data_IF_237856369563
#
_entry.id   IF_237856369563
#
_cell.length_a   1.000
_cell.length_b   1.000
_cell.length_c   1.000
_cell.angle_alpha   90.00
_cell.angle_beta   90.00
_cell.angle_gamma   90.00
#
_symmetry.space_group_name_H-M   'P 1'
#
loop_
_entity.id
_entity.type
_entity.pdbx_description
1 polymer ?
#
# COMPACT_ATOMS: atom_id res chain seq x y z
N UNK A 1 9.30 6.80 26.57
CA UNK A 1 9.33 7.12 25.33
C UNK A 1 8.77 5.91 24.62
N UNK A 2 7.39 5.47 23.87
CA UNK A 2 6.99 4.42 22.94
C UNK A 2 6.02 5.38 22.17
N UNK A 3 6.13 4.78 21.17
CA UNK A 3 5.68 5.14 19.94
C UNK A 3 4.87 4.12 19.42
N UNK A 4 3.20 4.51 19.49
CA UNK A 4 2.03 3.96 19.26
C UNK A 4 1.62 3.95 17.63
N UNK A 5 1.39 3.29 17.07
CA UNK A 5 1.54 3.50 15.74
C UNK A 5 -0.19 2.51 15.54
N UNK A 6 -1.27 3.14 14.84
CA UNK A 6 -1.77 2.35 14.44
C UNK A 6 -2.16 1.64 13.44
N UNK A 7 -2.83 0.05 12.96
CA UNK A 7 -2.64 -0.93 11.72
C UNK A 7 -2.45 0.30 10.71
N UNK A 8 -3.59 0.87 10.42
CA UNK A 8 -3.54 1.58 8.95
C UNK A 8 -2.31 2.58 8.45
N UNK A 9 -1.80 3.25 9.88
CA UNK A 9 -0.54 3.69 9.43
C UNK A 9 0.79 3.13 9.39
N UNK A 10 0.39 1.90 9.80
CA UNK A 10 1.42 1.27 9.50
C UNK A 10 1.38 -0.01 8.40
N UNK A 11 0.35 0.44 7.78
CA UNK A 11 0.08 -0.30 5.82
C UNK A 11 0.02 0.82 5.16
N UNK A 12 0.08 2.02 5.56
CA UNK A 12 0.40 2.82 4.68
C UNK A 12 1.80 2.95 4.17
N UNK A 13 2.51 2.93 5.78
CA UNK A 13 3.66 3.15 5.05
C UNK A 13 4.47 1.89 4.29
N UNK A 14 3.66 0.53 4.72
CA UNK A 14 3.92 -0.67 3.84
C UNK A 14 3.47 -0.15 2.10
N UNK A 15 2.54 -0.24 2.16
CA UNK A 15 1.69 0.16 0.93
C UNK A 15 2.88 0.98 0.32
N UNK A 16 2.81 2.56 0.04
CA UNK A 16 3.39 3.40 -0.19
C UNK A 16 5.17 2.90 -0.68
N UNK A 17 5.87 1.98 0.39
CA UNK A 17 7.11 1.58 0.20
C UNK A 17 7.33 0.99 -1.23
N UNK A 18 6.27 -0.24 -0.95
CA UNK A 18 6.64 -1.49 -1.85
C UNK A 18 5.83 -0.92 -2.91
N UNK A 19 5.03 -0.09 -3.54
CA UNK A 19 4.82 0.32 -4.58
C UNK A 19 5.52 0.22 -5.41
N UNK A 20 7.04 0.92 -4.79
CA UNK A 20 8.31 1.96 -5.52
C UNK A 20 9.36 0.84 -5.22
N UNK A 21 9.14 -0.32 -4.52
CA UNK A 21 10.56 -1.09 -4.04
C UNK A 21 9.54 -2.69 -3.91
N UNK A 22 9.62 -3.37 -5.04
CA UNK A 22 8.94 -4.93 -5.07
C UNK A 22 9.79 -5.57 -5.66
N UNK A 23 9.26 -7.05 -5.83
CA UNK A 23 10.44 -7.94 -6.91
C UNK A 23 9.59 -8.14 -8.19
N UNK A 24 8.99 -7.25 -8.55
CA UNK A 24 8.78 -7.42 -9.67
C UNK A 24 9.17 -6.01 -10.52
N UNK A 25 10.02 -4.90 -9.47
CA UNK A 25 10.63 -4.00 -10.10
C UNK A 25 12.08 -4.14 -10.31
N UNK A 26 13.27 -3.94 -11.22
CA UNK A 26 13.93 -4.12 -10.93
C UNK A 26 14.79 -3.70 -9.93
N UNK A 27 15.77 -4.53 -8.84
CA UNK A 27 16.48 -3.65 -7.84
C UNK A 27 17.05 -2.58 -8.36
N UNK A 28 17.59 -2.27 -9.58
CA UNK A 28 18.48 -1.03 -9.52
C UNK A 28 17.34 0.04 -10.43
N UNK A 29 16.23 -0.12 -10.07
CA UNK A 29 14.99 0.74 -10.21
C UNK A 29 14.12 1.10 -8.80
N UNK A 30 14.93 0.28 -7.97
CA UNK A 30 13.95 1.00 -6.64
C UNK A 30 14.19 1.92 -6.02
N UNK A 31 13.32 2.79 -5.55
CA UNK A 31 13.39 3.72 -5.17
C UNK A 31 12.96 4.25 -3.86
N UNK A 32 13.93 4.96 -3.11
CA UNK A 32 12.92 5.48 -1.64
C UNK A 32 12.07 6.42 -1.96
N UNK A 33 10.90 6.32 -0.66
CA UNK A 33 9.46 6.59 -0.53
C UNK A 33 9.61 7.19 0.82
N UNK A 34 9.31 8.88 1.08
CA UNK A 34 8.97 9.25 2.39
C UNK A 34 7.84 9.24 2.25
N UNK A 35 7.36 10.19 3.67
CA UNK A 35 5.88 10.74 4.18
C UNK A 35 6.35 11.35 5.62
N UNK A 36 5.36 11.78 5.95
CA UNK A 36 5.26 12.63 7.34
C UNK A 36 4.23 12.21 8.24
N UNK A 37 4.39 11.86 9.97
CA UNK A 37 3.48 11.19 10.66
C UNK A 37 2.78 12.26 11.63
N UNK A 38 1.67 12.41 11.37
CA UNK A 38 0.41 13.11 12.34
C UNK A 38 0.37 12.42 13.41
N UNK A 39 0.06 13.49 14.23
CA UNK A 39 -0.82 12.81 15.89
C UNK A 39 -0.48 14.11 16.57
N UNK A 40 -0.31 13.43 17.80
CA UNK A 40 -0.03 14.09 19.23
C UNK A 40 1.15 13.36 20.18
N UNK A 41 1.63 14.18 21.27
CA UNK A 41 1.90 13.44 22.66
C UNK A 41 1.35 13.43 23.62
N UNK A 42 1.87 12.44 24.05
CA UNK A 42 1.07 12.18 25.57
C UNK A 42 2.10 12.27 26.66
N UNK A 43 2.57 12.96 27.53
CA UNK A 43 3.45 12.58 28.15
C UNK A 43 4.60 12.69 27.34
N UNK A 44 6.07 11.26 27.69
CA UNK A 44 7.16 11.56 26.84
C UNK A 44 6.56 10.22 25.55
N UNK A 45 5.33 9.76 24.96
CA UNK A 45 5.12 9.11 24.42
C UNK A 45 4.63 10.21 22.87
N UNK A 46 4.43 8.96 22.10
CA UNK A 46 4.56 9.77 21.05
C UNK A 46 3.14 8.82 20.45
N UNK A 47 1.84 9.25 20.03
CA UNK A 47 0.61 8.86 19.53
C UNK A 47 0.14 9.30 18.08
N UNK A 48 0.84 8.55 16.99
CA UNK A 48 0.68 8.02 15.53
C UNK A 48 -1.08 8.02 15.48
N UNK A 49 -1.40 8.70 14.74
CA UNK A 49 -2.93 8.60 14.16
C UNK A 49 -2.81 8.67 12.87
N UNK A 50 -2.34 9.45 11.67
CA UNK A 50 -2.47 9.38 10.63
C UNK A 50 -0.95 9.14 9.96
N UNK A 51 -0.68 8.83 8.91
CA UNK A 51 0.61 9.21 7.82
C UNK A 51 0.09 8.99 6.33
N UNK A 52 0.89 10.65 5.93
CA UNK A 52 0.81 10.97 4.28
C UNK A 52 1.98 10.33 3.68
N UNK A 53 2.09 9.78 2.61
CA UNK A 53 3.13 9.60 1.30
C UNK A 53 3.37 10.96 0.91
N UNK A 54 4.35 11.13 0.89
CA UNK A 54 4.26 12.78 0.14
C UNK A 54 5.34 12.51 -1.22
N UNK A 55 6.42 12.29 -1.09
CA UNK A 55 7.58 11.98 -2.05
C UNK A 55 8.14 10.89 -2.56
N UNK A 56 7.93 9.94 -3.37
CA UNK A 56 9.33 9.46 -3.88
C UNK A 56 10.37 9.92 -4.50
N UNK A 57 11.82 9.40 -4.59
CA UNK A 57 12.79 9.84 -5.42
C UNK A 57 12.56 10.00 -6.87
N UNK A 58 13.43 10.46 -7.64
CA UNK A 58 13.51 10.59 -9.01
C UNK A 58 14.95 9.69 -9.60
N UNK A 59 14.52 8.60 -9.93
CA UNK A 59 15.79 8.19 -10.52
C UNK A 59 16.28 9.28 -11.59
N UNK A 60 17.67 9.29 -11.35
CA UNK A 60 18.52 10.08 -12.26
C UNK A 60 19.80 9.27 -12.50
N UNK A 61 19.81 9.24 -13.92
CA UNK A 61 21.14 7.71 -13.90
C UNK A 61 22.36 8.51 -14.42
N UNK A 62 22.09 9.85 -14.41
CA UNK A 62 23.67 10.83 -14.30
C UNK A 62 23.74 11.70 -13.24
N UNK A 63 23.48 11.36 -12.31
CA UNK A 63 23.37 11.70 -10.30
C UNK A 63 24.28 10.98 -10.07
N UNK A 64 25.87 11.93 -9.67
CA UNK A 64 26.50 11.22 -9.07
C UNK A 64 26.35 10.77 -7.83
N UNK A 65 25.39 11.82 -7.20
CA UNK A 65 24.49 11.02 -6.08
C UNK A 65 23.27 11.09 -6.29
N UNK A 66 22.27 10.33 -5.47
CA UNK A 66 20.89 10.36 -5.78
C UNK A 66 20.37 11.45 -4.97
N UNK A 67 19.36 12.41 -5.39
CA UNK A 67 19.16 13.69 -4.64
C UNK A 67 17.80 13.43 -3.95
N UNK A 68 17.34 13.24 -2.49
CA UNK A 68 16.77 13.35 -1.67
C UNK A 68 16.00 14.96 -1.61
N UNK A 69 14.81 15.21 -2.68
CA UNK A 69 14.86 16.43 -2.95
C UNK A 69 13.07 16.52 -3.06
N UNK A 70 12.80 17.05 -2.08
CA UNK A 70 11.27 17.93 -2.12
C UNK A 70 11.20 18.86 -3.21
N UNK A 71 10.14 18.79 -4.15
CA UNK A 71 9.20 19.61 -4.67
C UNK A 71 8.49 20.70 -4.26
N UNK A 72 8.11 21.75 -4.73
CA UNK A 72 6.94 22.83 -4.64
C UNK A 72 5.88 22.03 -3.96
N UNK A 73 5.39 21.12 -5.21
CA UNK A 73 4.19 20.44 -4.00
C UNK A 73 4.43 20.00 -3.25
N UNK A 74 5.31 19.68 -3.03
CA UNK A 74 5.36 18.37 -1.55
C UNK A 74 5.98 18.89 -0.40
N UNK A 75 5.92 20.79 -0.24
CA UNK A 75 6.09 21.13 0.63
C UNK A 75 4.57 21.91 0.57
N UNK A 76 3.83 21.84 -0.18
CA UNK A 76 2.32 22.39 -0.24
C UNK A 76 1.60 21.56 0.22
N UNK A 77 1.99 19.96 -0.23
CA UNK A 77 1.09 18.66 0.73
C UNK A 77 1.27 19.23 2.04
N UNK A 78 2.69 19.06 2.45
CA UNK A 78 3.02 19.09 3.85
C UNK A 78 2.38 20.25 4.92
N UNK A 79 2.47 21.15 4.22
CA UNK A 79 1.35 22.57 4.34
C UNK A 79 0.14 22.15 4.89
N UNK A 80 -0.66 22.01 3.48
CA UNK A 80 -2.30 21.39 3.68
C UNK A 80 -2.55 20.30 4.86
N UNK A 81 -1.40 19.32 5.06
CA UNK A 81 -2.14 18.63 6.18
C UNK A 81 -1.66 18.92 7.41
N UNK A 82 -0.79 19.80 7.44
CA UNK A 82 -0.34 20.04 9.32
C UNK A 82 -1.54 21.15 9.29
N UNK A 83 -1.99 22.09 8.45
CA UNK A 83 -3.38 22.69 8.85
C UNK A 83 -4.54 22.22 9.03
N UNK A 84 -4.76 21.03 8.67
CA UNK A 84 -5.35 20.17 8.57
C UNK A 84 -5.53 19.31 10.36
N UNK A 85 -4.54 18.79 10.20
CA UNK A 85 -4.19 17.92 11.56
C UNK A 85 -4.18 19.20 12.40
N UNK A 86 -3.50 20.64 12.69
CA UNK A 86 -4.13 21.59 13.35
C UNK A 86 -4.99 21.83 13.65
N UNK A 87 -6.08 21.56 13.40
CA UNK A 87 -7.72 21.76 12.92
C UNK A 87 -8.16 20.89 13.73
N UNK A 88 -7.83 19.47 13.87
CA UNK A 88 -8.21 18.27 14.73
C UNK A 88 -7.44 18.36 16.26
N UNK A 89 -6.32 19.43 16.92
CA UNK A 89 -5.55 19.25 17.90
C UNK A 89 -4.64 18.37 17.81
N UNK A 90 -4.37 18.10 16.01
CA UNK A 90 -3.04 17.27 16.19
C UNK A 90 -1.77 17.73 15.59
N UNK A 91 -0.90 17.09 15.43
CA UNK A 91 0.21 17.61 14.16
C UNK A 91 1.44 16.83 14.19
N UNK A 92 2.01 17.44 13.27
CA UNK A 92 3.75 16.78 12.80
C UNK A 92 4.50 16.45 13.98
N UNK A 93 4.24 14.70 14.26
CA UNK A 93 4.84 14.52 15.22
C UNK A 93 6.58 13.36 14.76
N UNK A 94 6.90 13.34 13.11
CA UNK A 94 7.79 13.03 12.98
C UNK A 94 7.70 12.55 11.39
N UNK A 95 8.57 12.33 11.29
CA UNK A 95 8.42 11.41 9.22
C UNK A 95 8.81 10.47 9.19
N UNK A 96 9.00 9.78 7.96
CA UNK A 96 9.34 8.11 7.93
C UNK A 96 9.82 8.05 6.01
N UNK A 97 10.84 7.27 5.86
CA UNK A 97 11.29 6.87 4.56
C UNK A 97 11.31 5.37 4.50
N UNK A 98 12.25 4.99 3.32
CA UNK A 98 12.23 3.80 3.10
C UNK A 98 13.81 3.59 2.49
N UNK A 99 14.73 2.36 3.14
CA UNK A 99 15.61 2.30 2.41
C UNK A 99 15.90 1.16 1.85
N UNK A 100 14.64 0.92 0.77
CA UNK A 100 15.05 -0.52 -0.08
C UNK A 100 16.49 -0.86 -0.22
N UNK A 101 16.68 -2.04 -0.11
CA UNK A 101 17.73 -2.62 -0.40
C UNK A 101 19.32 -2.41 0.79
N UNK A 102 19.14 -1.64 1.56
CA UNK A 102 19.58 -1.54 1.94
C UNK A 102 19.81 -1.72 3.97
N UNK A 103 20.70 -1.58 5.16
CA UNK A 103 20.34 -1.79 5.95
C UNK A 103 20.00 -0.23 6.81
N UNK A 104 18.86 -0.58 7.42
CA UNK A 104 18.24 0.25 8.07
C UNK A 104 19.22 0.93 9.05
N UNK A 105 19.64 2.48 8.73
CA UNK A 105 20.72 3.22 9.20
C UNK A 105 19.67 4.66 9.44
N UNK A 106 20.69 5.77 10.01
CA UNK A 106 20.18 7.24 9.57
C UNK A 106 21.70 7.37 8.75
N UNK A 107 21.37 8.22 7.52
CA UNK A 107 22.48 8.81 6.98
C UNK A 107 22.46 10.07 7.31
N UNK A 108 23.52 10.80 6.51
CA UNK A 108 23.70 12.52 7.14
C UNK A 108 22.68 12.98 6.62
N UNK A 109 21.73 13.11 5.60
CA UNK A 109 20.55 13.71 4.96
C UNK A 109 19.54 13.28 6.17
N UNK A 110 19.32 11.97 6.41
CA UNK A 110 18.15 11.60 7.54
C UNK A 110 18.79 12.70 8.93
N UNK A 111 19.48 12.27 8.93
CA UNK A 111 20.13 13.03 10.19
C UNK A 111 19.67 14.68 10.08
N UNK A 112 20.21 15.26 9.36
CA UNK A 112 19.97 16.50 9.38
C UNK A 112 18.00 16.63 9.13
N UNK A 113 17.37 15.97 8.37
CA UNK A 113 15.96 15.99 8.00
C UNK A 113 15.01 16.11 9.45
N UNK A 114 15.58 15.12 10.30
CA UNK A 114 15.56 14.48 11.97
C UNK A 114 15.71 16.00 13.00
N UNK A 115 16.60 16.33 12.75
CA UNK A 115 17.42 17.45 13.33
C UNK A 115 16.66 18.58 13.43
N UNK A 116 15.84 18.86 12.07
CA UNK A 116 14.71 19.66 12.00
C UNK A 116 13.60 19.44 12.46
N UNK A 117 12.80 18.23 12.66
CA UNK A 117 11.77 18.24 13.14
C UNK A 117 11.51 17.69 14.44
N UNK A 118 12.80 17.50 15.38
CA UNK A 118 13.20 17.66 16.99
C UNK A 118 13.52 18.95 17.36
N UNK A 119 13.93 19.71 16.42
CA UNK A 119 14.26 21.01 16.86
C UNK A 119 12.89 21.86 17.07
N UNK A 120 12.11 21.78 16.62
CA UNK A 120 10.59 22.08 16.38
C UNK A 120 9.42 21.42 17.54
N UNK A 121 9.80 19.56 17.59
CA UNK A 121 9.37 19.25 18.36
C UNK A 121 10.46 18.20 18.97
N UNK A 122 10.74 18.32 20.13
CA UNK A 122 11.68 17.00 20.92
C UNK A 122 11.45 15.91 21.05
N UNK A 123 9.84 15.83 20.90
CA UNK A 123 9.59 14.16 20.73
C UNK A 123 9.58 13.71 19.16
N UNK A 124 10.06 14.16 18.37
CA UNK A 124 10.05 13.92 17.02
C UNK A 124 10.65 12.79 16.81
N UNK A 125 9.99 11.59 15.73
CA UNK A 125 10.98 10.43 15.62
C UNK A 125 11.06 10.51 13.93
N UNK A 126 11.85 9.40 13.27
CA UNK A 126 11.94 9.64 12.54
C UNK A 126 12.01 7.43 12.04
N UNK A 127 11.02 7.20 11.16
CA UNK A 127 10.84 5.96 11.14
C UNK A 127 11.61 5.28 9.78
N UNK A 128 12.44 4.37 9.46
CA UNK A 128 12.85 4.25 8.72
C UNK A 128 12.20 2.06 8.04
N UNK A 129 11.78 2.16 6.63
CA UNK A 129 11.23 0.92 6.55
C UNK A 129 12.02 0.51 5.33
N UNK A 130 12.22 -0.97 5.51
CA UNK A 130 12.66 -1.42 4.23
C UNK A 130 11.94 -2.90 4.12
N UNK A 131 11.13 -2.67 3.09
CA UNK A 131 10.69 -4.25 2.44
C UNK A 131 11.30 -5.80 2.26
N UNK A 132 12.59 -5.59 2.33
CA UNK A 132 13.38 -6.46 1.80
C UNK A 132 13.69 -7.47 3.53
N UNK A 133 14.05 -6.33 4.62
CA UNK A 133 13.65 -6.87 6.19
C UNK A 133 12.43 -7.25 6.44
N UNK A 134 11.71 -6.76 5.61
CA UNK A 134 9.69 -7.79 6.12
C UNK A 134 9.57 -9.03 5.28
N UNK A 135 10.49 -8.88 4.37
CA UNK A 135 9.73 -10.04 3.33
C UNK A 135 10.74 -11.50 4.14
N UNK A 136 11.96 -10.95 4.21
CA UNK A 136 12.77 -11.71 4.68
C UNK A 136 13.47 -11.95 5.88
N UNK A 137 13.04 -11.53 7.00
CA UNK A 137 13.06 -11.12 8.00
C UNK A 137 14.40 -11.21 8.54
N UNK A 138 15.39 -9.95 8.21
CA UNK A 138 16.80 -10.28 8.59
C UNK A 138 17.64 -8.94 7.78
N UNK A 139 18.23 -8.62 9.41
CA UNK A 139 19.05 -7.61 9.18
C UNK A 139 20.28 -7.57 7.89
N UNK A 140 19.78 -6.65 6.96
CA UNK A 140 20.70 -6.74 6.26
C UNK A 140 22.48 -6.21 6.18
N UNK A 141 23.05 -6.63 5.84
CA UNK A 141 24.62 -6.43 6.08
C UNK A 141 24.98 -5.05 5.63
N UNK A 142 25.81 -4.43 5.88
CA UNK A 142 26.61 -3.01 5.89
C UNK A 142 27.43 -3.50 4.68
N UNK A 143 28.02 -4.40 4.82
CA UNK A 143 29.51 -4.72 3.97
C UNK A 143 29.00 -6.60 3.05
N UNK A 144 29.37 -7.00 2.05
CA UNK A 144 29.45 -8.12 1.49
C UNK A 144 30.49 -8.85 2.44
N UNK A 145 29.77 -9.80 2.97
CA UNK A 145 30.63 -10.65 3.85
C UNK A 145 30.02 -11.07 5.58
N UNK A 146 29.53 -9.50 5.51
CA UNK A 146 28.96 -9.44 7.45
C UNK A 146 27.86 -10.63 7.31
N UNK A 147 28.03 -11.44 8.29
CA UNK A 147 27.26 -12.50 9.18
C UNK A 147 25.35 -12.01 9.23
N UNK A 148 24.97 -13.01 8.30
CA UNK A 148 23.07 -12.42 8.31
C UNK A 148 23.08 -12.42 9.55
N UNK A 149 21.90 -11.88 9.98
CA UNK A 149 21.35 -11.70 11.18
C UNK A 149 20.00 -12.02 11.41
N UNK A 150 19.51 -12.91 11.40
CA UNK A 150 18.04 -13.55 11.17
C UNK A 150 17.32 -12.30 12.80
N UNK A 151 16.11 -12.60 12.19
CA UNK A 151 15.06 -11.73 12.73
C UNK A 151 13.79 -12.36 12.82
N UNK A 152 13.08 -12.16 13.63
CA UNK A 152 11.60 -12.95 13.97
C UNK A 152 10.80 -12.01 14.87
N UNK A 153 9.78 -11.69 13.73
CA UNK A 153 8.56 -11.14 14.37
C UNK A 153 8.77 -9.41 14.42
N UNK A 154 9.62 -9.56 13.03
CA UNK A 154 10.03 -7.85 12.68
C UNK A 154 9.28 -6.88 11.93
N UNK A 155 9.03 -6.01 12.21
CA UNK A 155 7.52 -5.35 10.82
C UNK A 155 8.58 -4.69 9.76
N UNK A 156 9.84 -4.71 9.62
CA UNK A 156 10.72 -4.09 8.82
C UNK A 156 10.74 -3.25 8.61
N UNK A 157 10.86 -2.29 10.19
CA UNK A 157 11.37 -1.00 10.44
C UNK A 157 11.76 -0.41 11.69
N UNK A 158 12.76 0.43 11.77
CA UNK A 158 13.50 1.03 12.89
C UNK A 158 12.70 2.32 13.03
N UNK A 159 12.45 2.73 14.51
CA UNK A 159 12.82 4.26 14.59
C UNK A 159 13.86 4.92 15.30
N UNK A 160 13.85 6.00 15.07
CA UNK A 160 15.08 6.83 15.35
C UNK A 160 14.65 8.02 16.36
N UNK A 161 15.60 8.56 17.16
CA UNK A 161 15.86 9.82 17.66
C UNK A 161 17.33 10.07 17.42
N UNK A 162 17.55 11.70 17.71
CA UNK A 162 19.15 12.28 17.89
C UNK A 162 19.16 12.43 19.30
N UNK A 163 19.94 11.81 19.65
CA UNK A 163 20.81 12.04 21.51
C UNK A 163 20.82 13.34 21.71
N UNK A 164 21.11 14.31 20.90
CA UNK A 164 21.38 15.97 21.41
C UNK A 164 21.36 16.76 19.76
N UNK A 165 20.47 18.02 20.16
CA UNK A 165 19.91 18.07 18.83
C UNK A 165 21.28 19.51 18.81
N UNK A 166 21.55 20.05 19.67
CA UNK A 166 22.73 20.70 19.39
C UNK A 166 23.91 20.42 18.82
N UNK A 167 24.10 18.95 18.55
CA UNK A 167 25.33 18.68 17.67
C UNK A 167 25.24 18.93 16.43
N UNK A 168 23.93 19.59 16.21
CA UNK A 168 23.58 19.16 14.71
C UNK A 168 23.73 18.09 14.07
N UNK A 169 24.28 18.14 12.78
CA UNK A 169 24.34 17.12 11.43
C UNK A 169 25.59 15.88 12.51
N UNK A 170 25.58 16.27 13.54
CA UNK A 170 27.06 15.55 14.00
C UNK A 170 26.34 14.80 15.35
N UNK A 171 25.15 15.17 15.43
CA UNK A 171 24.26 14.16 16.28
C UNK A 171 23.89 12.46 15.97
N UNK A 172 24.73 11.83 17.61
CA UNK A 172 24.68 10.54 17.61
C UNK A 172 22.61 10.31 17.56
N UNK A 173 22.26 9.25 17.46
CA UNK A 173 21.14 8.72 17.32
C UNK A 173 20.80 7.23 18.02
N UNK A 174 20.03 6.83 18.38
CA UNK A 174 19.42 5.10 19.06
C UNK A 174 18.08 5.34 18.19
N UNK A 175 17.61 4.08 18.54
CA UNK A 175 16.36 3.34 18.44
C UNK A 175 15.72 3.44 19.17
N UNK A 176 14.39 3.57 19.35
CA UNK A 176 13.12 3.68 20.15
C UNK A 176 12.09 2.51 20.32
N UNK A 177 11.52 2.37 21.33
CA UNK A 177 10.37 0.99 21.02
C UNK A 177 9.14 1.72 20.61
N UNK A 178 8.56 0.79 20.28
CA UNK A 178 7.10 1.02 19.32
C UNK A 178 5.85 -0.38 19.61
N UNK A 179 4.68 0.62 20.03
CA UNK A 179 3.94 -0.49 19.62
C UNK A 179 3.29 -0.42 18.20
N UNK A 180 2.76 -1.61 17.32
CA UNK A 180 2.04 -1.65 16.19
C UNK A 180 0.53 -2.26 16.62
N UNK A 181 -0.47 -1.39 16.99
CA UNK A 181 -1.89 -1.91 17.56
C UNK A 181 -2.31 -2.24 16.37
N UNK A 182 -3.32 -3.34 16.19
CA UNK A 182 -4.58 -3.63 15.51
C UNK A 182 -4.00 -5.44 14.62
N UNK A 183 -3.09 -5.87 15.89
CA UNK A 183 -2.27 -6.94 15.55
C UNK A 183 -2.44 -7.98 16.92
N UNK A 184 -2.70 -9.38 17.49
CA UNK A 184 -2.38 -9.89 18.35
C UNK A 184 -1.32 -10.35 18.66
N UNK A 185 -0.17 -10.80 17.88
CA UNK A 185 0.99 -10.94 17.68
C UNK A 185 1.99 -10.35 16.86
N UNK A 186 3.34 -10.65 17.53
CA UNK A 186 4.40 -10.41 16.67
C UNK A 186 4.57 -11.13 14.90
N UNK A 187 4.11 -12.64 15.38
CA UNK A 187 4.03 -13.73 14.01
C UNK A 187 2.80 -12.88 13.06
N UNK A 188 1.58 -12.70 13.75
CA UNK A 188 0.46 -12.40 13.16
C UNK A 188 0.92 -11.21 12.37
N UNK A 189 1.20 -10.31 12.52
CA UNK A 189 1.92 -8.54 12.17
C UNK A 189 2.67 -8.90 11.24
N UNK A 190 3.54 -9.76 11.13
CA UNK A 190 4.44 -10.29 9.57
C UNK A 190 3.49 -10.82 9.24
N UNK A 191 2.96 -12.17 9.41
CA UNK A 191 1.89 -13.10 8.39
C UNK A 191 1.66 -12.24 7.58
N UNK A 192 0.46 -11.51 8.29
CA UNK A 192 -0.85 -10.70 7.86
C UNK A 192 -0.19 -9.41 6.89
N UNK A 193 0.80 -8.94 6.86
CA UNK A 193 1.41 -7.58 6.26
C UNK A 193 2.31 -8.26 5.00
N UNK A 194 2.93 -9.29 4.99
CA UNK A 194 3.48 -10.33 3.82
C UNK A 194 2.56 -10.48 2.92
N UNK A 195 1.47 -10.86 3.24
CA UNK A 195 -0.05 -11.15 2.45
C UNK A 195 -0.59 -10.28 1.60
N UNK A 196 -0.51 -9.02 2.59
CA UNK A 196 -0.91 -7.29 2.31
C UNK A 196 0.10 -7.23 1.18
N UNK A 197 1.28 -7.11 1.12
CA UNK A 197 2.86 -6.86 0.53
C UNK A 197 2.50 -7.61 -0.92
N UNK A 198 1.96 -8.71 -1.07
CA UNK A 198 1.66 -9.59 -2.39
C UNK A 198 0.30 -8.81 -2.93
N UNK A 199 -0.52 -8.75 -2.20
CA UNK A 199 -1.74 -7.79 -2.93
C UNK A 199 -1.37 -6.61 -3.21
N UNK A 200 -0.56 -5.93 -2.65
CA UNK A 200 0.27 -4.47 -3.00
C UNK A 200 0.72 -4.44 -4.22
N UNK A 201 2.02 -5.38 -4.55
CA UNK A 201 2.75 -6.01 -5.54
C UNK A 201 1.84 -6.11 -6.39
N UNK A 202 0.73 -6.80 -6.33
CA UNK A 202 -0.17 -7.65 -7.55
C UNK A 202 -1.02 -6.25 -8.07
N UNK A 203 -1.63 -5.41 -7.46
CA UNK A 203 -2.51 -4.47 -7.76
C UNK A 203 -2.53 -3.14 -7.86
N UNK A 204 -1.11 -3.01 -7.28
CA UNK A 204 -0.96 -1.45 -6.88
C UNK A 204 0.31 -0.49 -7.22
N UNK A 205 -0.19 -0.34 -9.02
CA UNK A 205 0.95 -0.49 -9.56
C UNK A 205 1.65 0.84 -9.59
N UNK A 206 2.87 1.10 -9.35
CA UNK A 206 3.81 2.22 -9.62
C UNK A 206 3.63 3.07 -10.87
N UNK A 207 3.59 2.54 -11.91
CA UNK A 207 3.23 3.27 -13.02
C UNK A 207 1.87 3.00 -14.01
N UNK A 208 1.28 3.51 -14.89
CA UNK A 208 0.72 3.83 -15.89
C UNK A 208 -0.80 2.74 -14.97
N UNK A 209 -1.51 3.70 -13.67
CA UNK A 209 -2.45 3.59 -13.04
C UNK A 209 -3.58 3.06 -13.87
N UNK A 210 -3.86 4.24 -14.76
CA UNK A 210 -5.45 4.31 -15.23
C UNK A 210 -5.50 2.81 -16.57
N UNK A 211 -3.85 2.91 -17.45
CA UNK A 211 -3.88 1.58 -18.48
C UNK A 211 -4.21 0.15 -17.60
N UNK A 212 -3.64 0.00 -16.23
CA UNK A 212 -3.53 -1.02 -15.72
C UNK A 212 -5.02 -1.47 -15.09
N UNK A 213 -5.70 -0.71 -14.78
CA UNK A 213 -7.07 -1.15 -14.20
C UNK A 213 -8.44 -0.66 -14.91
N UNK A 214 -8.14 -0.39 -15.60
CA UNK A 214 -8.95 -0.19 -17.60
C UNK A 214 -9.10 -1.65 -17.80
N UNK A 215 -7.51 -1.99 -18.12
CA UNK A 215 -7.41 -3.44 -18.70
C UNK A 215 -7.79 -4.13 -17.66
N UNK A 216 -7.30 -4.24 -16.27
CA UNK A 216 -8.57 -5.14 -15.33
C UNK A 216 -10.10 -5.44 -15.39
N UNK A 217 -10.29 -4.00 -15.41
CA UNK A 217 -11.96 -3.85 -15.35
C UNK A 217 -12.74 -4.44 -16.68
N UNK A 218 -11.75 -4.55 -18.35
CA UNK A 218 -12.31 -4.80 -19.04
C UNK A 218 -12.13 -6.06 -19.47
N UNK A 219 -11.00 -7.09 -18.96
CA UNK A 219 -10.69 -8.53 -19.04
C UNK A 219 -11.62 -9.04 -17.91
N UNK A 220 -11.68 -8.43 -16.65
CA UNK A 220 -12.97 -8.83 -15.92
C UNK A 220 -14.76 -9.07 -16.56
N UNK A 221 -14.82 -8.16 -17.09
CA UNK A 221 -16.32 -7.76 -17.90
C UNK A 221 -16.16 -8.81 -18.98
N UNK A 222 -15.39 -9.13 -20.04
CA UNK A 222 -14.90 -10.28 -20.74
C UNK A 222 -15.31 -11.05 -20.40
N UNK A 223 -14.76 -11.95 -19.30
CA UNK A 223 -14.42 -12.79 -18.64
C UNK A 223 -16.01 -13.36 -18.18
N UNK A 224 -16.48 -12.04 -17.36
CA UNK A 224 -18.04 -12.28 -17.28
C UNK A 224 -18.92 -12.96 -18.39
N UNK A 225 -18.82 -11.78 -19.30
CA UNK A 225 -20.21 -12.05 -20.65
C UNK A 225 -19.90 -13.20 -21.04
N UNK A 226 -18.49 -14.09 -21.31
CA UNK A 226 -17.89 -15.18 -22.13
C UNK A 226 -18.70 -16.38 -20.62
N UNK A 227 -18.87 -15.90 -19.84
CA UNK A 227 -19.64 -17.48 -18.34
C UNK A 227 -20.70 -17.29 -19.12
N UNK A 228 -21.76 -15.77 -19.50
CA UNK A 228 -23.03 -16.01 -19.36
C UNK A 228 -23.08 -16.56 -20.65
N UNK A 229 -22.52 -16.20 -21.85
CA UNK A 229 -22.92 -16.50 -23.27
C UNK A 229 -22.46 -18.42 -22.79
N UNK A 230 -21.43 -18.93 -22.53
CA UNK A 230 -20.93 -20.21 -22.38
C UNK A 230 -22.16 -20.79 -21.87
N UNK A 231 -22.70 -20.57 -20.45
CA UNK A 231 -24.07 -21.00 -20.17
C UNK A 231 -25.26 -21.06 -21.09
N UNK A 232 -25.44 -20.20 -22.31
CA UNK A 232 -26.79 -19.68 -22.40
C UNK A 232 -26.50 -21.18 -23.99
N UNK A 233 -25.17 -21.46 -24.34
CA UNK A 233 -24.52 -22.49 -25.43
C UNK A 233 -24.58 -23.46 -25.08
N UNK A 234 -24.21 -23.67 -23.84
CA UNK A 234 -24.08 -25.09 -23.14
C UNK A 234 -25.50 -25.62 -23.15
N UNK A 235 -26.87 -24.46 -22.33
CA UNK A 235 -28.08 -25.17 -22.55
C UNK A 235 -28.55 -25.38 -23.59
N UNK A 236 -28.45 -24.77 -24.31
CA UNK A 236 -28.82 -24.88 -26.37
C UNK A 236 -28.37 -26.22 -26.61
N UNK A 237 -27.12 -26.29 -26.01
CA UNK A 237 -26.58 -28.14 -26.29
C UNK A 237 -27.39 -29.25 -26.02
N UNK A 238 -27.47 -28.97 -25.18
CA UNK A 238 -28.27 -30.07 -24.14
C UNK A 238 -29.73 -30.55 -24.11
N UNK A 239 -30.66 -28.85 -24.94
CA UNK A 239 -31.59 -29.54 -25.55
C UNK A 239 -31.91 -29.98 -26.84
N UNK A 240 -30.91 -29.23 -27.96
CA UNK A 240 -30.67 -30.20 -28.92
C UNK A 240 -30.27 -31.65 -28.79
N UNK A 241 -29.20 -31.99 -27.75
CA UNK A 241 -29.58 -33.59 -27.23
C UNK A 241 -30.31 -34.22 -26.94
N UNK A 242 -31.36 -33.56 -26.73
CA UNK A 242 -32.67 -34.42 -25.35
C UNK A 242 -32.14 -34.77 -24.30
N UNK A 243 -31.52 -34.02 -23.42
CA UNK A 243 -30.84 -34.28 -22.38
C UNK A 243 -30.87 -33.15 -21.24
N UNK A 244 -32.93 -32.97 -21.64
CA UNK A 244 -33.53 -31.74 -20.81
C UNK A 244 -33.56 -31.81 -19.54
N UNK A 245 -33.19 -33.12 -18.90
CA UNK A 245 -33.41 -33.39 -17.29
C UNK A 245 -31.93 -32.86 -16.47
N UNK A 246 -31.41 -32.41 -17.58
CA UNK A 246 -29.65 -32.11 -16.75
C UNK A 246 -29.78 -30.24 -16.94
N UNK A 247 -30.66 -29.62 -17.55
CA UNK A 247 -31.02 -28.79 -17.79
C UNK A 247 -30.61 -27.63 -16.63
N UNK A 248 -31.42 -27.67 -15.75
CA UNK A 248 -31.88 -27.40 -14.19
C UNK A 248 -30.39 -27.76 -13.67
N UNK A 249 -30.28 -28.55 -13.09
CA UNK A 249 -28.65 -28.55 -12.40
C UNK A 249 -27.33 -27.93 -13.17
N UNK A 250 -27.29 -27.93 -14.23
CA UNK A 250 -26.32 -26.92 -15.07
C UNK A 250 -26.43 -25.83 -14.80
N UNK A 251 -27.93 -24.99 -15.26
CA UNK A 251 -27.79 -23.69 -14.88
C UNK A 251 -27.92 -23.15 -13.47
N UNK A 252 -28.17 -24.33 -12.26
CA UNK A 252 -27.84 -23.62 -11.19
C UNK A 252 -26.45 -23.38 -10.95
N UNK A 253 -25.39 -24.66 -11.65
CA UNK A 253 -23.90 -24.90 -10.91
C UNK A 253 -23.41 -23.09 -12.10
N UNK A 254 -23.46 -23.49 -13.19
CA UNK A 254 -22.98 -22.09 -14.07
C UNK A 254 -23.55 -20.52 -13.47
N UNK A 255 -24.90 -20.84 -12.58
CA UNK A 255 -25.03 -19.63 -11.77
C UNK A 255 -24.45 -19.35 -10.70
N UNK A 256 -24.19 -20.38 -9.84
CA UNK A 256 -23.19 -20.38 -9.11
C UNK A 256 -22.07 -20.05 -8.79
N UNK A 257 -21.10 -20.34 -10.65
CA UNK A 257 -20.02 -20.28 -10.73
C UNK A 257 -19.56 -18.44 -11.11
N UNK A 258 -20.29 -18.25 -11.93
CA UNK A 258 -20.67 -16.99 -11.91
C UNK A 258 -20.90 -15.87 -10.95
N UNK A 259 -21.48 -16.09 -9.76
CA UNK A 259 -21.85 -15.21 -8.62
C UNK A 259 -20.17 -15.41 -7.81
N UNK A 260 -20.07 -16.57 -8.18
CA UNK A 260 -18.62 -16.85 -6.75
C UNK A 260 -17.37 -15.78 -7.98
N UNK A 261 -17.76 -15.96 -9.56
CA UNK A 261 -16.51 -14.97 -10.20
C UNK A 261 -16.65 -13.44 -9.66
N UNK A 262 -18.17 -13.04 -9.23
CA UNK A 262 -18.53 -11.56 -9.20
C UNK A 262 -17.95 -11.41 -7.99
N UNK A 263 -17.88 -12.47 -7.00
CA UNK A 263 -17.48 -11.99 -5.10
C UNK A 263 -16.37 -11.72 -5.30
N UNK A 264 -15.44 -12.71 -6.17
CA UNK A 264 -14.09 -12.63 -6.00
C UNK A 264 -13.52 -11.18 -7.27
N UNK A 265 -14.26 -10.89 -7.68
CA UNK A 265 -13.42 -9.35 -8.33
C UNK A 265 -13.94 -8.66 -7.99
N UNK A 266 -14.96 -8.61 -6.88
CA UNK A 266 -15.40 -7.42 -5.83
C UNK A 266 -14.83 -7.03 -5.19
N UNK A 267 -14.41 -8.15 -4.35
CA UNK A 267 -13.11 -8.71 -3.32
C UNK A 267 -11.93 -7.69 -3.95
N UNK A 268 -11.51 -7.44 -5.14
CA UNK A 268 -10.29 -7.36 -6.31
C UNK A 268 -10.35 -5.77 -6.06
N UNK A 269 -11.67 -5.40 -6.66
CA UNK A 269 -11.90 -3.63 -6.79
C UNK A 269 -11.99 -3.18 -5.38
N UNK A 270 -12.79 -3.71 -4.17
CA UNK A 270 -12.31 -3.13 -3.37
C UNK A 270 -11.07 -2.32 -2.75
N UNK A 271 -9.89 -3.61 -2.91
CA UNK A 271 -8.45 -3.54 -2.46
C UNK A 271 -7.96 -2.82 -3.76
N UNK A 272 -8.01 -2.06 -4.55
CA UNK A 272 -8.37 -1.13 -5.54
C UNK A 272 -8.48 0.45 -4.73
N UNK A 273 -9.56 0.52 -4.60
CA UNK A 273 -10.30 1.54 -3.88
C UNK A 273 -9.38 1.63 -2.49
N UNK A 274 -8.92 1.00 -1.82
CA UNK A 274 -8.16 0.81 -0.80
C UNK A 274 -6.91 1.38 -1.19
N UNK A 275 -6.00 0.78 -1.55
CA UNK A 275 -5.18 0.98 -2.26
C UNK A 275 -5.04 2.36 -3.22
N UNK A 276 -6.02 3.32 -3.45
CA UNK A 276 -5.72 4.53 -3.65
C UNK A 276 -5.38 5.30 -2.88
N UNK A 277 -6.14 5.08 -1.35
CA UNK A 277 -6.05 5.90 -0.19
C UNK A 277 -4.19 5.37 -0.22
N UNK A 278 -3.36 4.76 -0.54
CA UNK A 278 -2.12 4.85 -0.13
C UNK A 278 -0.82 6.08 -0.53
N UNK A 279 -1.82 6.48 -1.94
CA UNK A 279 -0.72 6.97 -2.58
C UNK A 279 -0.27 8.33 -2.43
N UNK A 280 0.72 9.12 -2.63
CA UNK A 280 1.05 10.40 -2.68
C UNK A 280 -0.01 11.53 -2.33
N UNK A 281 0.10 12.06 -1.48
CA UNK A 281 -0.86 13.26 -1.38
C UNK A 281 -1.50 14.26 -2.21
N UNK A 282 -0.48 14.77 -2.82
CA UNK A 282 -0.59 15.41 -4.32
C UNK A 282 -1.18 14.64 -5.22
N UNK A 283 -0.96 13.74 -5.61
CA UNK A 283 -1.44 12.56 -6.53
C UNK A 283 -2.94 12.16 -5.93
N UNK A 284 -3.79 12.13 -4.94
CA UNK A 284 -4.95 11.36 -4.70
C UNK A 284 -6.21 12.50 -5.42
N UNK A 285 -6.24 13.68 -5.78
CA UNK A 285 -7.08 14.77 -6.07
C UNK A 285 -7.22 14.67 -7.74
N UNK A 286 -5.91 13.69 -8.55
CA UNK A 286 -6.39 13.57 -9.82
C UNK A 286 -6.76 12.32 -10.14
N UNK A 287 -5.76 11.30 -9.31
CA UNK A 287 -5.95 9.93 -9.73
C UNK A 287 -6.84 9.33 -8.97
N UNK A 288 -7.76 9.06 -7.64
CA UNK A 288 -8.71 8.68 -7.47
C UNK A 288 -10.13 8.87 -7.72
N UNK A 289 -10.28 10.24 -8.36
CA UNK A 289 -11.86 10.14 -9.13
C UNK A 289 -11.85 9.69 -10.54
N UNK A 290 -10.08 9.42 -10.99
CA UNK A 290 -10.16 8.49 -12.46
C UNK A 290 -10.21 6.90 -11.88
N UNK A 291 -9.69 6.69 -10.78
CA UNK A 291 -10.04 4.84 -10.25
C UNK A 291 -11.47 5.29 -10.21
N UNK A 292 -12.14 5.81 -9.48
CA UNK A 292 -13.48 5.58 -9.04
C UNK A 292 -14.57 5.76 -10.78
N UNK A 293 -14.12 6.32 -11.90
CA UNK A 293 -15.18 6.40 -13.08
C UNK A 293 -14.30 4.90 -13.64
N UNK A 294 -13.40 4.79 -13.69
CA UNK A 294 -12.75 3.30 -14.32
C UNK A 294 -13.73 2.12 -13.31
N UNK A 295 -13.63 2.11 -11.96
CA UNK A 295 -14.55 1.20 -11.68
C UNK A 295 -15.45 1.03 -11.76
N UNK A 296 -16.60 2.20 -12.20
CA UNK A 296 -18.06 2.40 -12.12
C UNK A 296 -17.80 1.39 -13.13
N UNK A 297 -17.87 1.09 -14.22
CA UNK A 297 -17.87 0.61 -15.72
C UNK A 297 -18.08 -1.16 -15.11
N UNK A 298 -17.85 -1.59 -13.87
CA UNK A 298 -17.66 -2.88 -13.43
C UNK A 298 -19.11 -3.02 -12.79
N UNK A 299 -19.31 -1.77 -11.84
CA UNK A 299 -20.75 -1.62 -11.49
C UNK A 299 -22.01 -1.30 -11.97
N UNK A 300 -21.84 -1.11 -13.09
CA UNK A 300 -23.19 -1.10 -13.76
C UNK A 300 -23.10 -2.07 -15.42
N UNK A 301 -22.18 -2.89 -15.30
CA UNK A 301 -22.42 -4.19 -15.75
C UNK A 301 -22.80 -5.16 -14.91
N UNK A 302 -22.87 -5.24 -13.72
CA UNK A 302 -23.12 -5.95 -12.53
C UNK A 302 -24.28 -6.16 -12.37
N UNK A 303 -25.26 -4.79 -12.11
CA UNK A 303 -26.04 -4.18 -12.20
C UNK A 303 -27.38 -4.79 -13.22
N UNK A 304 -26.94 -4.61 -14.11
CA UNK A 304 -27.85 -6.26 -15.28
C UNK A 304 -27.66 -7.20 -15.39
N UNK A 305 -27.16 -7.79 -14.50
CA UNK A 305 -26.65 -9.54 -14.50
C UNK A 305 -27.74 -10.34 -13.89
N UNK A 306 -28.31 -9.93 -12.89
CA UNK A 306 -29.71 -10.88 -12.28
C UNK A 306 -30.26 -10.90 -13.79
N UNK A 307 -31.02 -9.98 -14.41
CA UNK A 307 -31.57 -9.89 -15.64
C UNK A 307 -31.33 -10.62 -16.89
N UNK A 308 -30.40 -10.73 -16.86
CA UNK A 308 -29.27 -11.70 -18.34
C UNK A 308 -29.52 -12.75 -17.50
N UNK A 309 -29.46 -13.38 -16.18
CA UNK A 309 -29.55 -14.65 -15.47
C UNK A 309 -31.01 -15.42 -15.53
N UNK A 310 -31.68 -14.34 -15.52
CA UNK A 310 -33.50 -15.00 -15.70
C UNK A 310 -33.68 -14.98 -16.77
N UNK A 311 -33.06 -14.21 -17.52
CA UNK A 311 -33.80 -14.10 -19.08
C UNK A 311 -33.43 -15.27 -19.55
N UNK A 312 -32.16 -15.80 -19.20
CA UNK A 312 -31.68 -17.43 -19.69
C UNK A 312 -32.59 -18.48 -18.84
N UNK A 313 -32.65 -18.32 -17.46
CA UNK A 313 -33.55 -19.26 -16.71
C UNK A 313 -34.88 -19.72 -17.61
N UNK A 314 -35.43 -18.64 -17.62
CA UNK A 314 -37.07 -18.83 -18.85
C UNK A 314 -36.84 -19.04 -20.50
N UNK A 315 -35.44 -19.19 -20.80
CA UNK A 315 -35.42 -19.57 -21.59
C UNK A 315 -35.40 -20.89 -22.01
N UNK A 316 -34.70 -21.67 -21.15
CA UNK A 316 -34.68 -23.10 -21.33
C UNK A 316 -35.41 -23.98 -19.93
#
# INVERSE_FOLDING_TARGET
MTVFIPKNVYLTIVAACVRFANKRINKDDWLEVSGILIGRNEGDDVFITKSYPIMHQKLDKDAVIDQYKWSDEDYEALYIIDDEAFSNGEFTVGWWHSHPGFKIMMSHIDIKTTLSYQTNNPLAVSLVFNPERLVRQVELADKKGDPVKQLEGDPGFKIFRLDDVNKGIQASYHTIDYVVNGFETKEQLVTLTQKFLIDITNMFPKDNIFETYEKFVNDRINELNSLIQGTDEYLSTLMRKGESGRVYEVLENQTRDIRKFVAETFVKIENIKQFSEYLEFKERDIVIPKIKEILSKWDETIEHLNEKLTEIAKKY
#
